data_IF_371298819161
#
_entry.id   IF_371298819161
#
_cell.length_a   1.000
_cell.length_b   1.000
_cell.length_c   1.000
_cell.angle_alpha   90.00
_cell.angle_beta   90.00
_cell.angle_gamma   90.00
#
_symmetry.space_group_name_H-M   'P 1'
#
loop_
_entity.id
_entity.type
_entity.pdbx_description
1 polymer ?
#
# COMPACT_ATOMS: atom_id res chain seq x y z
N UNK A 1 14.75 1.34 -31.63
CA UNK A 1 15.55 1.35 -30.07
C UNK A 1 15.60 -0.49 -30.07
N UNK A 2 17.00 -0.90 -29.42
CA UNK A 2 16.74 -2.35 -29.09
C UNK A 2 16.36 -2.52 -27.70
N UNK A 3 14.92 -3.52 -28.07
CA UNK A 3 14.50 -3.88 -26.70
C UNK A 3 15.08 -4.58 -26.37
N UNK A 4 15.54 -3.82 -24.52
CA UNK A 4 15.96 -4.87 -23.78
C UNK A 4 15.72 -6.10 -23.22
N UNK A 5 16.04 -7.20 -22.51
CA UNK A 5 15.82 -8.42 -22.13
C UNK A 5 15.01 -7.90 -21.22
N UNK A 6 13.55 -8.94 -21.12
CA UNK A 6 12.87 -8.43 -19.90
C UNK A 6 13.40 -8.95 -18.99
N UNK A 7 13.08 -8.51 -17.79
CA UNK A 7 13.35 -9.11 -16.17
C UNK A 7 11.79 -9.53 -15.72
N UNK A 8 12.25 -10.39 -14.75
CA UNK A 8 10.93 -11.07 -14.16
C UNK A 8 10.20 -10.22 -13.39
N UNK A 9 10.40 -8.95 -12.50
CA UNK A 9 9.78 -7.96 -12.53
C UNK A 9 8.72 -7.49 -13.60
N UNK A 10 9.07 -7.08 -14.64
CA UNK A 10 8.35 -6.61 -16.15
C UNK A 10 7.16 -6.99 -15.62
N UNK A 11 6.20 -5.80 -16.53
CA UNK A 11 4.73 -6.55 -16.57
C UNK A 11 4.68 -7.15 -17.75
N UNK A 12 3.70 -8.32 -18.42
CA UNK A 12 3.37 -8.42 -19.19
C UNK A 12 2.42 -8.25 -20.40
N UNK A 13 2.28 -8.18 -21.37
CA UNK A 13 0.83 -7.48 -22.02
C UNK A 13 -0.18 -7.03 -21.65
N UNK A 14 -0.58 -8.48 -21.49
CA UNK A 14 -1.71 -8.74 -20.37
C UNK A 14 -2.09 -7.70 -19.10
N UNK A 15 -0.82 -7.95 -18.58
CA UNK A 15 -1.02 -6.67 -17.07
C UNK A 15 -0.78 -5.52 -17.74
N UNK A 16 -0.16 -5.47 -18.64
CA UNK A 16 0.16 -3.74 -19.09
C UNK A 16 -1.41 -3.55 -19.21
N UNK A 17 -2.14 -3.97 -20.17
CA UNK A 17 -3.37 -3.78 -20.70
C UNK A 17 -4.31 -3.51 -19.77
N UNK A 18 -4.34 -4.12 -18.16
CA UNK A 18 -5.11 -3.55 -17.42
C UNK A 18 -5.07 -2.15 -17.02
N UNK A 19 -3.83 -1.70 -16.60
CA UNK A 19 -3.60 -0.04 -16.21
C UNK A 19 -3.17 0.97 -16.96
N UNK A 20 -2.76 0.15 -18.43
CA UNK A 20 -2.39 1.04 -19.32
C UNK A 20 -3.24 2.64 -19.93
N UNK A 21 -5.06 2.14 -19.68
CA UNK A 21 -5.72 3.47 -19.86
C UNK A 21 -5.79 4.35 -18.55
N UNK A 22 -5.46 3.85 -17.19
CA UNK A 22 -5.11 5.11 -16.47
C UNK A 22 -3.72 6.08 -16.78
N UNK A 23 -2.67 5.27 -17.29
CA UNK A 23 -1.51 6.12 -17.41
C UNK A 23 -1.72 7.25 -19.01
N UNK A 24 -2.58 6.40 -19.95
CA UNK A 24 -2.95 6.75 -20.96
C UNK A 24 -3.59 8.53 -20.68
N UNK A 25 -4.51 8.48 -20.14
CA UNK A 25 -5.65 9.55 -19.47
C UNK A 25 -4.47 10.46 -18.94
N UNK A 26 -3.88 9.92 -17.70
CA UNK A 26 -2.71 10.98 -16.94
C UNK A 26 -1.71 11.14 -18.09
N UNK A 27 -1.37 10.81 -19.28
CA UNK A 27 0.06 11.31 -20.19
C UNK A 27 -1.01 12.48 -20.93
N UNK A 28 -2.32 11.93 -21.14
CA UNK A 28 -2.99 12.83 -21.91
C UNK A 28 -3.46 14.49 -21.30
N UNK A 29 -3.91 14.31 -20.08
CA UNK A 29 -4.10 15.18 -19.24
C UNK A 29 -2.78 16.50 -18.75
N UNK A 30 -1.46 16.14 -19.36
CA UNK A 30 -0.64 16.90 -19.03
C UNK A 30 -0.75 17.80 -20.70
N UNK A 31 -0.23 19.50 -19.84
CA UNK A 31 -0.01 20.85 -20.54
C UNK A 31 1.52 20.76 -19.91
N UNK A 32 1.92 22.53 -21.02
CA UNK A 32 2.86 23.07 -20.77
C UNK A 32 4.55 22.85 -21.24
N UNK A 33 5.17 23.54 -21.54
CA UNK A 33 6.53 22.99 -21.90
C UNK A 33 7.13 21.81 -20.78
N UNK A 34 7.38 21.12 -22.42
CA UNK A 34 7.87 19.76 -22.33
C UNK A 34 6.41 18.40 -22.48
N UNK A 35 5.39 19.01 -22.36
CA UNK A 35 4.44 18.08 -22.37
C UNK A 35 4.22 17.21 -23.53
N UNK A 36 4.64 17.56 -24.64
CA UNK A 36 4.76 17.38 -26.23
C UNK A 36 5.78 16.39 -26.08
N UNK A 37 7.10 16.57 -25.48
CA UNK A 37 8.03 15.80 -25.39
C UNK A 37 7.99 14.38 -25.12
N UNK A 38 7.25 13.42 -25.80
CA UNK A 38 7.24 11.74 -25.35
C UNK A 38 8.45 11.24 -25.67
N UNK A 39 9.59 11.33 -24.22
CA UNK A 39 10.51 10.80 -24.20
C UNK A 39 10.59 9.50 -23.86
N UNK A 40 9.99 9.14 -23.06
CA UNK A 40 10.04 7.40 -22.33
C UNK A 40 8.50 7.03 -22.59
N UNK A 41 8.48 5.49 -23.22
CA UNK A 41 7.25 4.68 -23.02
C UNK A 41 7.23 4.36 -21.06
N UNK A 42 6.21 5.00 -20.80
CA UNK A 42 5.45 4.75 -19.56
C UNK A 42 5.36 3.37 -18.87
N UNK A 43 4.76 2.33 -19.77
CA UNK A 43 5.46 0.83 -19.24
C UNK A 43 6.91 0.43 -19.33
N UNK A 44 7.78 0.91 -19.98
CA UNK A 44 9.43 1.01 -19.33
C UNK A 44 9.65 1.83 -17.75
N UNK A 45 8.92 2.63 -17.55
CA UNK A 45 8.84 3.73 -16.10
C UNK A 45 8.05 2.86 -15.27
N UNK A 46 7.06 2.17 -15.56
CA UNK A 46 6.30 0.97 -14.33
C UNK A 46 7.35 -0.09 -14.30
N UNK A 47 7.53 -0.36 -15.55
CA UNK A 47 8.60 -1.65 -15.11
C UNK A 47 10.03 -1.67 -14.29
N UNK A 48 10.53 -0.33 -14.84
CA UNK A 48 11.58 0.35 -13.52
C UNK A 48 11.73 0.38 -12.49
N UNK A 49 10.68 1.00 -12.16
CA UNK A 49 9.53 0.82 -10.71
C UNK A 49 9.43 -0.50 -9.97
N UNK A 50 8.95 -1.18 -10.51
CA UNK A 50 8.29 -2.84 -10.22
C UNK A 50 9.61 -3.21 -10.06
N UNK A 51 10.98 -3.25 -10.89
CA UNK A 51 12.35 -3.95 -10.32
C UNK A 51 12.74 -3.48 -9.30
N UNK A 52 12.53 -1.93 -8.33
CA UNK A 52 13.17 -1.21 -7.61
C UNK A 52 11.96 -2.37 -6.56
N UNK A 53 10.88 -1.81 -6.84
CA UNK A 53 10.41 -2.48 -5.41
C UNK A 53 10.61 -4.02 -5.17
N UNK A 54 10.90 -4.85 -6.09
CA UNK A 54 10.93 -6.64 -6.32
C UNK A 54 12.29 -6.44 -5.62
N UNK A 55 13.79 -5.42 -6.03
CA UNK A 55 14.87 -5.90 -5.62
C UNK A 55 15.59 -5.29 -4.22
N UNK A 56 14.45 -4.06 -4.12
CA UNK A 56 14.73 -3.25 -3.18
C UNK A 56 15.89 -2.90 -3.00
N UNK A 57 16.43 -2.69 -4.32
CA UNK A 57 17.54 -1.64 -4.78
C UNK A 57 17.62 -0.03 -4.24
N UNK A 58 18.36 0.36 -4.10
CA UNK A 58 18.48 2.16 -3.99
C UNK A 58 18.13 2.62 -5.58
N UNK A 59 17.59 3.89 -5.77
CA UNK A 59 17.22 4.02 -7.10
C UNK A 59 18.63 4.15 -8.05
N UNK A 60 20.00 4.91 -7.50
CA UNK A 60 20.50 4.71 -8.02
C UNK A 60 21.15 3.86 -8.69
N UNK A 61 21.08 2.77 -8.14
CA UNK A 61 21.27 1.20 -8.84
C UNK A 61 20.54 0.52 -9.72
N UNK A 62 19.87 1.80 -10.27
CA UNK A 62 18.45 1.00 -11.31
C UNK A 62 19.57 0.79 -12.20
N UNK A 63 19.31 -0.15 -13.31
CA UNK A 63 20.21 -0.98 -14.30
C UNK A 63 20.14 -0.01 -15.69
N UNK A 64 21.24 -0.06 -16.34
CA UNK A 64 21.58 1.02 -17.30
C UNK A 64 20.63 0.51 -18.54
N UNK A 65 19.83 -0.20 -18.67
CA UNK A 65 19.18 -0.89 -19.74
C UNK A 65 17.75 -0.14 -19.64
N UNK A 66 17.57 0.22 -18.16
CA UNK A 66 16.08 1.07 -18.25
C UNK A 66 16.41 2.44 -18.30
N UNK A 67 15.62 3.49 -18.16
CA UNK A 67 15.61 4.89 -18.25
C UNK A 67 16.13 4.94 -17.35
N UNK A 68 16.72 6.81 -16.98
CA UNK A 68 17.68 7.21 -16.49
C UNK A 68 16.88 7.26 -15.19
N UNK A 69 17.37 6.76 -13.58
CA UNK A 69 16.81 6.33 -12.73
C UNK A 69 15.84 7.98 -11.95
N UNK A 70 16.75 8.84 -12.30
CA UNK A 70 16.37 10.05 -11.89
C UNK A 70 14.53 10.40 -12.52
N UNK A 71 14.86 10.23 -14.02
CA UNK A 71 13.70 10.24 -14.79
C UNK A 71 12.51 9.44 -14.04
N UNK A 72 12.90 7.80 -13.86
CA UNK A 72 11.96 7.19 -13.54
C UNK A 72 11.63 8.06 -12.19
N UNK A 73 12.11 8.34 -11.02
CA UNK A 73 11.93 8.57 -9.96
C UNK A 73 10.90 9.50 -9.77
N UNK A 74 11.33 10.63 -11.13
CA UNK A 74 10.52 11.86 -11.19
C UNK A 74 9.61 11.30 -11.37
N UNK A 75 8.63 10.44 -12.46
CA UNK A 75 7.20 9.93 -12.55
C UNK A 75 6.63 9.58 -11.63
N UNK A 76 7.40 8.49 -10.88
CA UNK A 76 6.89 7.98 -9.89
C UNK A 76 6.52 9.15 -8.50
N UNK A 77 7.29 9.97 -8.24
CA UNK A 77 7.00 11.09 -7.48
C UNK A 77 5.82 11.87 -8.02
N UNK A 78 5.78 11.87 -8.92
CA UNK A 78 4.37 12.87 -10.26
C UNK A 78 3.21 11.73 -9.64
N UNK A 79 3.35 10.52 -9.97
CA UNK A 79 2.33 9.65 -10.03
C UNK A 79 1.47 8.87 -8.77
N UNK A 80 2.22 9.59 -7.33
CA UNK A 80 2.03 9.89 -5.90
C UNK A 80 1.49 10.98 -5.63
N UNK A 81 2.39 12.17 -5.89
CA UNK A 81 1.24 13.22 -5.07
C UNK A 81 -0.06 13.67 -6.46
N UNK A 82 0.12 13.46 -7.62
CA UNK A 82 -1.30 12.90 -7.97
C UNK A 82 -2.52 12.13 -8.07
N UNK A 83 -1.65 11.46 -7.00
CA UNK A 83 -2.64 9.80 -6.90
C UNK A 83 -2.87 8.82 -7.73
N UNK A 84 -2.33 9.13 -9.16
CA UNK A 84 -2.08 7.59 -10.08
C UNK A 84 -1.95 6.87 -9.61
N UNK A 85 -0.48 6.29 -8.50
CA UNK A 85 -0.39 5.37 -8.20
C UNK A 85 -1.65 4.76 -7.35
N UNK A 86 -2.53 5.53 -6.68
CA UNK A 86 -3.89 4.81 -6.13
C UNK A 86 -4.97 4.47 -6.71
N UNK A 87 -5.12 5.63 -8.06
CA UNK A 87 -6.09 4.83 -9.27
C UNK A 87 -5.74 2.97 -9.81
N UNK A 88 -4.22 3.24 -9.80
CA UNK A 88 -3.81 1.87 -10.39
C UNK A 88 -3.80 0.80 -9.56
N UNK A 89 -3.81 1.40 -8.22
CA UNK A 89 -4.10 0.38 -7.51
C UNK A 89 -5.83 -0.39 -7.13
N UNK A 90 -6.46 0.79 -7.36
CA UNK A 90 -8.28 0.55 -6.84
C UNK A 90 -8.45 0.07 -7.96
N UNK A 91 -7.99 -0.03 -9.04
CA UNK A 91 -8.48 -0.83 -10.30
C UNK A 91 -8.35 -1.75 -10.36
N UNK A 92 -6.63 -2.59 -9.89
CA UNK A 92 -6.37 -3.79 -9.45
C UNK A 92 -6.84 -4.34 -8.88
N UNK A 93 -7.25 -3.84 -7.25
CA UNK A 93 -8.30 -4.34 -6.37
C UNK A 93 -9.16 -4.76 -6.71
N UNK A 94 -10.00 -3.94 -7.68
CA UNK A 94 -11.13 -3.92 -7.76
C UNK A 94 -11.79 -5.40 -9.13
N UNK A 95 -10.96 -5.44 -10.06
CA UNK A 95 -10.64 -6.42 -11.18
C UNK A 95 -10.46 -7.49 -10.26
N UNK A 96 -10.04 -7.58 -9.11
CA UNK A 96 -9.31 -8.81 -8.30
C UNK A 96 -10.62 -9.14 -7.40
N UNK A 97 -11.40 -8.55 -6.68
CA UNK A 97 -12.19 -8.81 -5.94
C UNK A 97 -13.35 -9.89 -6.66
N UNK A 98 -13.21 -8.61 -8.03
CA UNK A 98 -14.30 -9.39 -8.91
C UNK A 98 -13.77 -10.65 -9.48
N UNK A 99 -12.91 -11.08 -9.78
CA UNK A 99 -12.47 -12.01 -10.72
C UNK A 99 -12.47 -13.52 -9.27
N UNK A 100 -12.62 -12.75 -7.59
CA UNK A 100 -13.01 -14.03 -6.75
C UNK A 100 -14.24 -13.53 -6.07
N UNK A 101 -15.33 -13.52 -6.71
CA UNK A 101 -16.46 -13.44 -7.32
C UNK A 101 -16.74 -12.56 -5.79
N UNK A 102 -16.25 -11.39 -5.64
CA UNK A 102 -16.42 -10.34 -4.71
C UNK A 102 -16.74 -9.29 -5.30
N UNK A 103 -17.97 -8.56 -4.55
CA UNK A 103 -18.93 -7.08 -4.97
C UNK A 103 -17.16 -6.26 -5.03
N UNK A 104 -16.88 -5.28 -5.70
CA UNK A 104 -15.84 -3.83 -6.07
C UNK A 104 -15.47 -3.78 -4.86
N UNK A 105 -16.24 -2.83 -3.66
CA UNK A 105 -15.95 -2.39 -2.19
C UNK A 105 -16.36 -3.45 -1.25
N UNK A 106 -15.55 -3.67 -0.49
CA UNK A 106 -15.19 -4.95 0.54
C UNK A 106 -16.44 -4.19 1.41
N UNK A 107 -16.96 -5.05 2.32
CA UNK A 107 -17.85 -4.99 3.51
C UNK A 107 -17.27 -5.22 4.76
N UNK A 108 -16.19 -5.70 4.85
CA UNK A 108 -14.97 -6.33 6.09
C UNK A 108 -13.67 -5.91 5.85
N UNK A 109 -12.82 -5.30 7.00
CA UNK A 109 -11.58 -5.87 6.45
C UNK A 109 -10.77 -6.09 7.94
N UNK A 110 -9.49 -6.10 7.98
CA UNK A 110 -8.83 -6.89 8.67
C UNK A 110 -7.72 -5.46 8.97
N UNK A 111 -7.40 -5.14 10.66
CA UNK A 111 -6.27 -3.99 10.62
C UNK A 111 -4.99 -5.01 11.69
N UNK A 112 -3.68 -4.56 10.97
CA UNK A 112 -2.63 -4.99 11.63
C UNK A 112 -1.33 -4.13 11.55
N UNK A 113 -0.69 -4.42 12.98
CA UNK A 113 0.37 -2.95 12.99
C UNK A 113 1.68 -3.57 12.34
N UNK A 114 2.53 -3.18 11.90
CA UNK A 114 4.28 -3.99 11.52
C UNK A 114 5.22 -2.27 11.52
N UNK A 115 5.82 -2.59 12.73
CA UNK A 115 6.99 -2.24 13.14
C UNK A 115 8.37 -2.32 12.18
N UNK A 116 8.87 -1.57 11.29
CA UNK A 116 10.08 -1.79 10.61
C UNK A 116 10.97 -0.95 10.76
N UNK A 117 12.12 -0.96 10.75
CA UNK A 117 13.66 -0.25 10.83
C UNK A 117 13.58 0.50 10.04
N UNK A 118 14.17 1.66 9.84
CA UNK A 118 14.48 2.50 8.85
C UNK A 118 15.91 2.86 8.88
N UNK A 119 16.45 3.27 7.90
CA UNK A 119 17.79 3.51 7.19
C UNK A 119 18.45 4.65 7.91
N UNK A 120 19.70 4.67 8.28
CA UNK A 120 20.73 5.48 9.39
C UNK A 120 20.46 7.26 8.99
N UNK A 121 19.94 7.47 7.58
CA UNK A 121 19.60 8.90 6.53
C UNK A 121 18.27 9.35 6.99
N UNK A 122 17.55 8.62 7.76
CA UNK A 122 16.16 8.96 8.29
C UNK A 122 15.71 10.20 9.20
N UNK A 123 15.30 11.09 9.15
CA UNK A 123 15.02 11.88 9.59
C UNK A 123 14.74 11.84 11.39
N UNK A 124 15.18 11.91 12.17
CA UNK A 124 14.71 11.67 13.63
C UNK A 124 13.21 11.57 14.66
N UNK A 125 12.66 13.10 13.23
CA UNK A 125 11.59 12.95 13.65
C UNK A 125 10.04 12.93 13.26
N UNK A 126 10.46 11.57 12.45
CA UNK A 126 9.94 10.54 11.51
C UNK A 126 9.80 9.44 11.56
N UNK A 127 10.55 9.32 12.91
CA UNK A 127 11.05 7.74 13.31
C UNK A 127 10.41 7.60 14.91
N UNK A 128 10.70 6.08 15.64
CA UNK A 128 9.96 6.11 16.96
C UNK A 128 10.76 4.91 17.25
N UNK A 129 10.57 4.79 18.82
CA UNK A 129 10.89 3.18 19.10
C UNK A 129 9.74 2.35 19.51
N UNK A 130 9.51 1.39 18.71
CA UNK A 130 8.44 0.51 19.48
C UNK A 130 8.41 -0.33 20.66
N UNK A 131 8.60 0.70 22.10
CA UNK A 131 9.39 -0.36 23.06
C UNK A 131 8.87 -2.05 23.11
N UNK A 132 7.97 -2.52 22.71
CA UNK A 132 7.33 -3.83 22.78
C UNK A 132 8.29 -4.43 21.95
N UNK A 133 9.01 -4.21 20.71
CA UNK A 133 8.98 -4.91 19.50
C UNK A 133 11.31 -4.74 19.24
N UNK A 134 11.42 -3.17 20.26
CA UNK A 134 12.76 -3.19 20.14
C UNK A 134 12.95 -2.86 19.09
N UNK A 135 12.21 -1.98 18.26
CA UNK A 135 12.26 -1.83 16.68
C UNK A 135 12.58 0.00 16.84
N UNK A 136 13.42 0.58 16.70
CA UNK A 136 13.84 2.08 15.85
C UNK A 136 13.11 1.83 14.30
N UNK A 137 12.37 2.95 14.32
CA UNK A 137 11.53 2.87 12.92
C UNK A 137 10.55 4.05 12.72
N UNK A 138 9.90 2.89 11.95
CA UNK A 138 8.46 3.37 11.72
C UNK A 138 7.61 2.59 11.73
N UNK A 139 6.28 2.82 12.11
CA UNK A 139 4.61 1.22 12.10
C UNK A 139 4.45 1.97 11.03
N UNK A 140 3.91 0.81 10.03
CA UNK A 140 2.84 0.82 9.33
C UNK A 140 1.74 0.48 9.91
N UNK A 141 0.28 0.48 9.64
CA UNK A 141 -0.71 0.40 10.07
C UNK A 141 -1.46 0.03 8.59
N UNK A 142 -1.70 -1.34 8.93
CA UNK A 142 -2.10 -1.72 7.32
C UNK A 142 -3.65 -2.43 7.59
N UNK A 143 -4.69 -1.81 6.78
CA UNK A 143 -6.12 -2.39 6.72
C UNK A 143 -6.40 -2.98 5.52
N UNK A 144 -6.55 -4.07 5.26
CA UNK A 144 -6.69 -4.94 4.36
C UNK A 144 -8.04 -5.90 4.15
N UNK A 145 -8.53 -6.00 3.07
CA UNK A 145 -9.95 -6.82 2.94
C UNK A 145 -9.43 -8.13 3.62
N UNK A 146 -10.65 -9.13 2.87
CA UNK A 146 -10.52 -10.53 3.45
C UNK A 146 -9.77 -11.30 2.41
N UNK A 147 -9.43 -10.45 1.14
CA UNK A 147 -8.70 -11.15 0.15
C UNK A 147 -6.90 -11.18 0.36
N UNK A 148 -6.84 -10.15 1.87
CA UNK A 148 -5.76 -9.24 1.41
C UNK A 148 -5.13 -7.85 1.26
N UNK A 149 -6.54 -7.83 0.37
CA UNK A 149 -5.87 -6.52 -1.01
C UNK A 149 -6.04 -5.22 0.21
N UNK A 150 -4.97 -4.25 -0.28
CA UNK A 150 -4.92 -3.21 0.74
C UNK A 150 -5.96 -2.40 0.56
N UNK A 151 -6.24 -1.58 1.76
CA UNK A 151 -7.85 -0.76 1.33
C UNK A 151 -7.21 0.87 1.92
N UNK A 152 -6.36 0.67 3.50
CA UNK A 152 -5.66 1.99 3.78
C UNK A 152 -4.11 1.28 4.51
N UNK A 153 -3.28 2.63 4.27
CA UNK A 153 -2.11 2.32 5.06
C UNK A 153 -1.62 3.93 5.54
N UNK A 154 -1.63 3.88 6.67
CA UNK A 154 -1.15 5.16 7.80
C UNK A 154 -0.09 4.52 8.16
N UNK A 155 1.39 5.17 7.89
CA UNK A 155 2.46 5.33 8.79
C UNK A 155 2.95 6.30 10.05
N UNK A 156 3.47 5.52 10.95
CA UNK A 156 3.80 6.42 11.83
C UNK A 156 4.48 6.52 12.81
N UNK A 157 5.62 7.18 13.68
CA UNK A 157 6.62 6.95 14.14
C UNK A 157 6.68 5.41 14.96
N UNK A 158 7.29 4.78 15.23
CA UNK A 158 7.72 3.56 15.23
C UNK A 158 6.91 3.39 17.31
N UNK A 159 7.36 4.91 17.52
CA UNK A 159 6.58 4.65 19.64
C UNK A 159 4.77 5.18 19.75
N UNK A 160 4.46 5.61 18.33
CA UNK A 160 3.17 5.95 18.47
C UNK A 160 1.99 4.00 18.95
N UNK A 161 1.59 4.38 19.93
CA UNK A 161 0.81 2.66 20.52
C UNK A 161 -0.32 2.36 19.04
N UNK A 162 -0.31 0.90 18.88
CA UNK A 162 -1.11 0.47 17.83
C UNK A 162 -2.58 1.26 18.28
N UNK A 163 -3.23 1.02 19.06
CA UNK A 163 -4.39 1.93 19.09
C UNK A 163 -4.47 3.32 18.90
N UNK A 164 -3.65 4.03 18.90
CA UNK A 164 -3.45 5.50 18.74
C UNK A 164 -3.95 5.38 17.02
N UNK A 165 -2.84 4.94 16.26
CA UNK A 165 -2.93 4.56 14.80
C UNK A 165 -3.92 4.20 14.33
N UNK A 166 -4.46 2.99 14.92
CA UNK A 166 -5.34 2.54 14.69
C UNK A 166 -6.76 3.13 14.38
N UNK A 167 -7.01 3.93 15.54
CA UNK A 167 -8.03 4.72 14.81
C UNK A 167 -8.04 5.59 14.08
N UNK A 168 -6.77 6.60 13.79
CA UNK A 168 -6.54 7.19 12.40
C UNK A 168 -6.86 6.22 11.47
N UNK A 169 -6.45 5.22 11.31
CA UNK A 169 -6.42 4.21 9.93
C UNK A 169 -8.00 3.94 9.66
N UNK A 170 -8.90 3.77 11.34
CA UNK A 170 -9.79 2.99 10.95
C UNK A 170 -11.01 4.91 10.42
N UNK A 171 -10.47 6.00 10.79
CA UNK A 171 -11.39 7.11 10.14
C UNK A 171 -10.94 7.00 8.37
N UNK A 172 -9.14 7.12 8.24
CA UNK A 172 -9.32 7.38 6.75
C UNK A 172 -9.73 6.17 6.12
N UNK A 173 -10.36 4.92 6.42
CA UNK A 173 -11.21 4.12 5.88
C UNK A 173 -12.22 4.38 6.12
N UNK A 174 -13.20 4.72 6.96
CA UNK A 174 -14.65 5.15 6.76
C UNK A 174 -14.64 5.85 5.20
N UNK A 175 -13.90 6.79 5.76
CA UNK A 175 -13.82 8.25 4.30
C UNK A 175 -13.89 7.85 3.21
N UNK A 176 -12.99 6.54 2.93
CA UNK A 176 -12.57 6.10 1.65
C UNK A 176 -13.36 4.81 1.22
N UNK A 177 -13.73 3.67 2.03
CA UNK A 177 -14.15 3.07 1.56
C UNK A 177 -15.34 2.60 2.65
N UNK A 178 -16.92 3.54 2.76
CA UNK A 178 -18.02 3.65 3.77
C UNK A 178 -19.01 2.45 3.63
N UNK A 179 -18.63 1.63 2.54
CA UNK A 179 -19.13 0.11 2.95
C UNK A 179 -18.69 -1.08 4.13
N UNK A 180 -17.47 -0.64 4.83
CA UNK A 180 -16.85 -1.40 5.43
C UNK A 180 -17.32 -1.26 6.53
N UNK A 181 -18.47 -2.51 7.34
CA UNK A 181 -19.00 -1.71 8.67
C UNK A 181 -18.08 -2.60 9.31
N UNK A 182 -17.52 -3.68 9.03
CA UNK A 182 -17.24 -4.80 9.98
C UNK A 182 -15.18 -4.54 10.09
N UNK A 183 -14.99 -4.91 11.10
CA UNK A 183 -13.18 -5.46 10.98
C UNK A 183 -12.57 -6.20 12.11
N UNK A 184 -11.44 -7.01 11.49
CA UNK A 184 -10.88 -7.75 12.64
C UNK A 184 -9.78 -7.10 13.18
N UNK A 185 -9.38 -6.75 14.41
CA UNK A 185 -7.72 -6.69 14.97
C UNK A 185 -7.71 -7.75 15.62
N UNK A 186 -6.10 -7.77 16.21
CA UNK A 186 -5.44 -8.24 16.78
C UNK A 186 -5.60 -7.86 18.49
N UNK A 187 -4.76 -8.84 19.43
CA UNK A 187 -4.41 -8.26 20.73
C UNK A 187 -4.29 -7.23 20.87
N UNK A 188 -3.47 -6.63 19.91
CA UNK A 188 -3.11 -5.10 19.59
C UNK A 188 -3.75 -3.63 20.42
N UNK A 189 -5.08 -4.31 19.68
CA UNK A 189 -5.65 -2.63 19.73
C UNK A 189 -6.66 -2.94 21.17
N UNK A 190 -7.06 -2.00 21.94
CA UNK A 190 -7.52 -2.25 22.61
C UNK A 190 -9.40 -1.49 22.96
N UNK A 191 -9.52 -0.93 24.11
CA UNK A 191 -11.04 -1.33 24.05
C UNK A 191 -11.33 0.15 23.46
N UNK A 192 -10.12 1.62 23.56
CA UNK A 192 -10.73 2.93 22.70
C UNK A 192 -10.49 2.46 21.24
N UNK A 193 -10.74 1.38 20.43
CA UNK A 193 -10.15 1.44 18.89
C UNK A 193 -12.08 0.74 18.94
N UNK A 194 -12.20 0.26 20.06
CA UNK A 194 -13.58 -0.59 19.29
C UNK A 194 -14.74 0.41 19.67
N UNK A 195 -14.36 1.61 20.30
CA UNK A 195 -15.30 2.19 20.97
C UNK A 195 -15.28 3.67 19.73
N UNK A 196 -14.15 3.82 19.17
CA UNK A 196 -13.79 4.79 18.02
C UNK A 196 -14.84 3.89 16.51
N UNK A 197 -14.59 3.14 16.37
CA UNK A 197 -14.83 2.05 15.22
C UNK A 197 -16.50 2.06 15.40
N UNK A 198 -16.88 1.75 16.95
CA UNK A 198 -18.47 2.17 16.91
C UNK A 198 -19.07 3.61 17.05
N UNK A 199 -18.47 4.47 16.60
CA UNK A 199 -18.75 5.59 16.85
C UNK A 199 -18.54 6.36 15.06
N UNK A 200 -17.51 5.47 14.42
CA UNK A 200 -17.84 6.10 12.88
C UNK A 200 -18.68 5.21 12.20
N UNK A 201 -19.15 3.84 12.63
CA UNK A 201 -20.12 2.95 12.23
C UNK A 201 -19.43 1.70 11.72
N UNK A 202 -18.20 1.26 12.37
CA UNK A 202 -17.58 0.06 11.85
C UNK A 202 -17.37 -0.44 13.20
N UNK A 203 -18.32 -1.87 13.32
CA UNK A 203 -17.82 -3.06 13.95
C UNK A 203 -16.56 -3.54 14.34
N UNK A 204 -15.59 -3.23 15.60
CA UNK A 204 -14.39 -3.70 15.62
C UNK A 204 -14.29 -4.88 16.57
N UNK A 205 -13.92 -5.97 16.48
CA UNK A 205 -13.49 -7.18 16.74
C UNK A 205 -12.50 -7.90 17.37
N UNK A 206 -11.74 -7.70 18.28
CA UNK A 206 -10.66 -8.19 18.76
C UNK A 206 -10.63 -9.90 19.00
N UNK A 207 -9.54 -10.21 17.81
CA UNK A 207 -9.84 -11.31 17.89
C UNK A 207 -8.52 -11.88 18.94
N UNK A 208 -9.23 -12.54 19.96
CA UNK A 208 -8.01 -12.97 21.43
C UNK A 208 -7.69 -14.85 20.34
N UNK A 209 -6.42 -14.32 21.07
CA UNK A 209 -5.23 -15.97 20.60
C UNK A 209 -5.86 -16.94 21.76
N UNK A 210 -6.45 -18.27 21.26
CA UNK A 210 -6.30 -19.16 22.27
C UNK A 210 -5.31 -19.47 22.88
N UNK A 211 -5.90 -19.65 24.57
CA UNK A 211 -5.10 -19.52 25.86
C UNK A 211 -3.92 -21.10 25.31
N UNK A 212 -4.09 -22.06 24.82
CA UNK A 212 -3.43 -23.38 24.95
C UNK A 212 -2.08 -23.14 23.95
N UNK A 213 -0.95 -23.85 24.24
CA UNK A 213 0.06 -23.90 23.82
C UNK A 213 0.26 -24.18 22.91
N UNK A 214 1.00 -23.60 22.00
CA UNK A 214 1.09 -24.16 20.11
C UNK A 214 0.52 -23.00 19.25
N UNK A 215 1.04 -22.94 17.91
CA UNK A 215 0.86 -22.84 17.00
C UNK A 215 -0.81 -23.22 16.68
N UNK A 216 -1.90 -22.28 16.81
CA UNK A 216 -2.94 -22.72 16.18
C UNK A 216 -3.43 -21.81 15.30
N UNK A 217 -3.82 -21.92 14.20
CA UNK A 217 -4.65 -20.82 13.05
C UNK A 217 -5.72 -20.18 14.16
N UNK A 218 -5.90 -19.52 13.93
CA UNK A 218 -7.30 -18.55 13.95
C UNK A 218 -8.41 -18.65 13.08
N UNK A 219 -9.55 -19.07 13.49
CA UNK A 219 -10.59 -19.34 12.12
C UNK A 219 -10.72 -18.19 11.42
N UNK A 220 -10.71 -16.65 11.90
CA UNK A 220 -11.22 -15.58 11.28
C UNK A 220 -9.69 -14.67 11.19
N UNK A 221 -8.46 -15.20 11.03
CA UNK A 221 -7.17 -15.16 10.31
C UNK A 221 -6.84 -15.89 9.30
N UNK A 222 -7.19 -15.72 8.18
CA UNK A 222 -6.79 -16.38 7.23
C UNK A 222 -5.55 -16.68 6.70
#
# INVERSE_FOLDING_TARGET
MTSRRAYRSDVSDARWALIEPVFAVWRAARSGPGAAARVHDLREIVNAILYVNRTGIPWEYLPHDFPPFKTVYDYYAKWEADGTTEQVHDLLRDRTRRANDRTAEPSAAVVDAQSVKTSGNIAEASQGIDAGKKIKGRKRHLITDTLGLVLTVLVTAASVHDSAGGKQALTELAEAHPSVTKIWADGGYQTSVIQHGAHIGIDVEVVQRPKEKGFQPLPKRW
#
